data_IF_894402058940
#
_entry.id   IF_894402058940
#
_cell.length_a   1.000
_cell.length_b   1.000
_cell.length_c   1.000
_cell.angle_alpha   90.00
_cell.angle_beta   90.00
_cell.angle_gamma   90.00
#
_symmetry.space_group_name_H-M   'P 1'
#
loop_
_entity.id
_entity.type
_entity.pdbx_description
1 polymer ?
#
# COMPACT_ATOMS: atom_id res chain seq x y z
N UNK A 1 29.38 -27.15 -26.02
CA UNK A 1 28.77 -26.96 -27.42
C UNK A 1 28.27 -25.26 -26.74
N UNK A 2 28.76 -24.18 -27.27
CA UNK A 2 28.62 -22.77 -26.91
C UNK A 2 27.16 -22.16 -27.68
N UNK A 3 26.36 -21.74 -26.59
CA UNK A 3 25.17 -20.96 -26.73
C UNK A 3 25.54 -19.60 -27.29
N UNK A 4 25.25 -19.09 -27.85
CA UNK A 4 25.59 -17.68 -28.40
C UNK A 4 23.44 -17.04 -28.28
N UNK A 5 23.97 -15.87 -27.69
CA UNK A 5 22.39 -15.21 -27.31
C UNK A 5 22.41 -13.86 -28.30
N UNK A 6 22.19 -14.57 -29.21
CA UNK A 6 21.72 -13.60 -30.85
C UNK A 6 20.91 -12.26 -30.20
N UNK A 7 20.26 -11.94 -29.45
CA UNK A 7 19.21 -10.71 -29.29
C UNK A 7 19.36 -10.44 -27.57
N UNK A 8 19.49 -9.23 -27.48
CA UNK A 8 19.62 -8.45 -25.95
C UNK A 8 18.20 -7.78 -25.88
N UNK A 9 17.12 -8.21 -25.62
CA UNK A 9 16.10 -7.37 -25.27
C UNK A 9 16.06 -6.76 -24.23
N UNK A 10 16.38 -5.42 -24.02
CA UNK A 10 16.32 -4.58 -23.02
C UNK A 10 15.07 -4.74 -22.21
N UNK A 11 14.58 -4.94 -20.65
CA UNK A 11 13.52 -4.90 -19.98
C UNK A 11 13.11 -3.65 -19.73
N UNK A 12 12.15 -3.48 -19.75
CA UNK A 12 11.43 -1.85 -19.35
C UNK A 12 11.60 -2.02 -17.85
N UNK A 13 11.68 -1.72 -16.90
CA UNK A 13 11.00 -1.89 -16.16
C UNK A 13 9.75 -0.70 -15.48
N UNK A 14 8.95 -1.19 -15.16
CA UNK A 14 7.76 -0.27 -14.82
C UNK A 14 7.54 -0.13 -13.06
N UNK A 15 7.50 0.77 -12.77
CA UNK A 15 7.87 1.51 -11.08
C UNK A 15 5.81 1.75 -10.68
N UNK A 16 5.38 0.86 -10.14
CA UNK A 16 4.43 1.18 -9.34
C UNK A 16 4.89 1.94 -8.02
N UNK A 17 4.05 3.13 -7.53
CA UNK A 17 4.78 3.34 -6.34
C UNK A 17 3.62 3.10 -5.62
N UNK A 18 2.56 2.59 -5.50
CA UNK A 18 2.16 2.22 -4.27
C UNK A 18 1.04 1.51 -4.97
N UNK A 19 0.55 -0.19 -4.28
CA UNK A 19 0.10 -1.41 -4.59
C UNK A 19 -0.85 -1.80 -3.08
N UNK A 20 -1.69 -1.58 -3.06
CA UNK A 20 -2.64 -2.62 -2.32
C UNK A 20 -2.78 -3.90 -2.42
N UNK A 21 -2.30 -4.94 -1.80
CA UNK A 21 -2.65 -6.33 -1.78
C UNK A 21 -3.79 -6.92 -0.52
N UNK A 22 -4.96 -7.52 -1.46
CA UNK A 22 -5.73 -8.10 -0.15
C UNK A 22 -5.28 -9.62 0.23
N UNK A 23 -4.96 -9.76 1.06
CA UNK A 23 -4.61 -10.90 1.69
C UNK A 23 -6.15 -11.86 2.31
N UNK A 24 -6.78 -13.01 2.66
CA UNK A 24 -7.50 -13.58 2.92
C UNK A 24 -6.83 -14.48 3.44
N UNK A 25 -6.61 -14.87 4.98
CA UNK A 25 -6.30 -15.68 6.12
C UNK A 25 -7.85 -16.58 6.63
N UNK A 26 -7.27 -17.88 6.78
CA UNK A 26 -8.87 -18.68 6.56
C UNK A 26 -7.93 -20.01 7.34
N UNK A 27 -8.65 -20.02 8.40
CA UNK A 27 -8.57 -21.79 9.17
C UNK A 27 -8.47 -22.58 8.35
N UNK A 28 -9.38 -22.97 6.94
CA UNK A 28 -9.69 -24.27 6.56
C UNK A 28 -8.30 -24.26 4.92
N UNK A 29 -7.41 -23.23 5.08
CA UNK A 29 -6.11 -23.83 4.13
C UNK A 29 -6.17 -23.06 2.88
N UNK A 30 -6.85 -22.52 2.51
CA UNK A 30 -6.62 -22.20 0.92
C UNK A 30 -7.57 -21.26 0.35
N UNK A 31 -7.66 -20.06 0.23
CA UNK A 31 -8.03 -19.24 -0.59
C UNK A 31 -7.77 -18.55 -1.80
N UNK A 32 -8.31 -18.57 -2.94
CA UNK A 32 -7.73 -18.04 -4.12
C UNK A 32 -8.33 -16.75 -4.93
N UNK A 33 -8.51 -15.91 -3.48
CA UNK A 33 -9.41 -14.30 -3.48
C UNK A 33 -8.09 -13.76 -2.85
N UNK A 34 -7.76 -12.57 -3.74
CA UNK A 34 -7.29 -11.02 -3.86
C UNK A 34 -5.84 -11.28 -4.23
N UNK A 35 -5.29 -10.51 -3.65
CA UNK A 35 -3.88 -10.03 -3.93
C UNK A 35 -3.05 -11.42 -4.43
N UNK A 36 -3.18 -12.70 -4.08
CA UNK A 36 -2.50 -14.21 -4.42
C UNK A 36 -3.31 -14.87 -5.15
N UNK A 37 -4.35 -14.40 -5.90
CA UNK A 37 -5.24 -15.72 -6.88
C UNK A 37 -4.39 -16.73 -7.81
N UNK A 38 -3.17 -16.17 -8.06
CA UNK A 38 -2.47 -16.84 -8.90
C UNK A 38 -1.87 -18.27 -8.49
N UNK A 39 -1.89 -18.68 -7.17
CA UNK A 39 -1.50 -19.90 -6.97
C UNK A 39 -2.58 -20.94 -5.91
N UNK A 40 -2.89 -21.50 -6.59
CA UNK A 40 -3.54 -22.36 -5.80
C UNK A 40 -2.90 -23.41 -4.51
N UNK A 41 -2.17 -23.07 -4.07
CA UNK A 41 -0.92 -23.63 -3.26
C UNK A 41 -1.17 -22.09 -2.57
N UNK A 42 -1.28 -21.23 -2.42
CA UNK A 42 -0.81 -20.22 -2.02
C UNK A 42 -0.22 -20.33 -0.52
N UNK A 43 1.12 -20.21 -0.43
CA UNK A 43 2.13 -19.98 0.85
C UNK A 43 1.54 -19.11 1.67
N UNK A 44 0.97 -19.18 2.96
CA UNK A 44 0.61 -17.99 4.17
C UNK A 44 -0.57 -17.33 3.91
N UNK A 45 -1.78 -18.04 3.70
CA UNK A 45 -3.10 -18.24 3.91
C UNK A 45 -3.73 -18.46 4.96
N UNK A 46 -3.00 -19.20 5.63
CA UNK A 46 -3.76 -19.57 6.69
C UNK A 46 -3.02 -18.93 8.15
N UNK A 47 -4.29 -18.68 9.07
CA UNK A 47 -3.54 -18.57 10.10
C UNK A 47 -2.62 -18.40 11.07
N UNK A 48 -1.77 -19.68 10.62
CA UNK A 48 -1.02 -20.16 11.53
C UNK A 48 0.31 -20.33 10.76
N UNK A 49 0.07 -19.40 9.16
CA UNK A 49 1.25 -19.12 8.55
C UNK A 49 1.84 -17.88 8.83
N UNK A 50 3.46 -18.41 9.35
CA UNK A 50 4.24 -16.98 9.74
C UNK A 50 5.25 -16.51 8.34
N UNK A 51 4.93 -16.45 7.15
CA UNK A 51 5.29 -16.39 6.53
C UNK A 51 3.91 -15.97 5.26
N UNK A 52 3.98 -15.06 4.07
CA UNK A 52 3.22 -14.57 3.41
C UNK A 52 3.67 -13.92 1.61
N UNK A 53 3.64 -14.93 0.84
CA UNK A 53 3.98 -14.46 -0.11
C UNK A 53 3.23 -13.33 -0.73
N UNK A 54 4.11 -12.17 -0.95
CA UNK A 54 3.40 -11.01 -2.08
C UNK A 54 3.09 -11.14 -2.98
N UNK A 55 3.67 -12.14 -3.94
CA UNK A 55 3.54 -13.06 -5.07
C UNK A 55 3.74 -11.83 -6.18
N UNK A 56 4.80 -10.30 -5.77
CA UNK A 56 4.72 -9.64 -6.53
C UNK A 56 6.57 -9.12 -6.31
N UNK A 57 7.71 -9.50 -7.66
CA UNK A 57 8.79 -8.82 -7.56
C UNK A 57 9.28 -7.56 -6.87
N UNK A 58 10.45 -7.23 -6.42
CA UNK A 58 11.26 -6.05 -6.33
C UNK A 58 10.18 -5.28 -5.42
N UNK A 59 9.64 -5.76 -4.51
CA UNK A 59 9.26 -4.81 -3.47
C UNK A 59 10.25 -4.02 -2.44
N UNK A 60 9.92 -2.89 -2.30
CA UNK A 60 11.34 -2.02 -1.95
C UNK A 60 10.42 -1.83 -0.58
N UNK A 61 9.58 -1.48 -0.23
CA UNK A 61 8.99 -0.90 1.12
C UNK A 61 7.31 -1.74 1.26
N UNK A 62 7.03 -1.83 2.79
CA UNK A 62 5.94 -2.04 3.07
C UNK A 62 5.35 -0.91 3.58
N UNK A 63 4.21 -0.32 3.45
CA UNK A 63 3.58 1.04 4.31
C UNK A 63 2.92 1.20 5.12
N UNK A 64 2.12 -0.14 4.81
CA UNK A 64 1.36 -0.84 6.44
C UNK A 64 0.99 -1.72 5.73
N UNK A 65 0.41 -2.89 7.03
CA UNK A 65 -0.20 -3.86 6.93
C UNK A 65 -1.60 -3.38 7.92
N UNK A 66 -2.79 -3.43 7.49
CA UNK A 66 -3.95 -3.61 8.18
C UNK A 66 -4.89 -4.65 8.24
N UNK A 67 -5.34 -5.05 9.52
CA UNK A 67 -6.49 -6.29 9.12
C UNK A 67 -8.04 -5.81 9.36
N UNK A 68 -8.22 -6.43 8.92
CA UNK A 68 -9.82 -6.05 9.16
C UNK A 68 -10.84 -6.45 10.28
N UNK A 69 -11.42 -5.96 10.58
CA UNK A 69 -12.21 -6.28 12.28
C UNK A 69 -13.53 -6.99 11.94
N UNK A 70 -13.49 -7.57 10.44
CA UNK A 70 -14.80 -8.08 9.88
C UNK A 70 -14.47 -9.20 8.79
N UNK A 71 -15.56 -9.40 7.92
CA UNK A 71 -15.03 -10.31 7.27
C UNK A 71 -14.57 -9.59 5.60
N UNK A 72 -14.97 -8.30 5.81
CA UNK A 72 -14.62 -7.38 4.40
C UNK A 72 -13.53 -6.68 4.54
N UNK A 73 -13.10 -6.32 3.14
CA UNK A 73 -11.85 -5.85 3.48
C UNK A 73 -11.86 -4.57 4.40
N UNK A 74 -10.58 -3.85 4.52
CA UNK A 74 -10.15 -3.26 5.88
C UNK A 74 -10.65 -1.57 4.95
N UNK A 75 -11.55 -0.57 5.58
CA UNK A 75 -11.87 0.70 5.09
C UNK A 75 -10.55 1.68 6.06
N UNK A 76 -9.41 2.12 4.96
CA UNK A 76 -8.08 2.93 5.92
C UNK A 76 -9.58 4.90 5.81
N UNK A 77 -8.18 5.40 6.14
CA UNK A 77 -8.96 6.56 6.87
C UNK A 77 -9.25 7.73 5.11
N UNK A 78 -9.54 8.40 5.53
CA UNK A 78 -9.93 9.14 3.93
C UNK A 78 -10.32 10.71 4.35
N UNK A 79 -9.65 11.42 3.47
CA UNK A 79 -9.39 12.62 3.35
C UNK A 79 -10.56 13.27 2.83
N UNK A 80 -11.16 14.11 2.65
CA UNK A 80 -12.42 15.21 1.83
C UNK A 80 -11.90 16.10 1.93
N UNK A 81 -11.75 16.95 0.73
CA UNK A 81 -11.25 17.77 0.78
C UNK A 81 -12.03 19.16 -0.29
N UNK A 82 -12.22 19.95 -0.36
CA UNK A 82 -12.41 20.86 -1.53
C UNK A 82 -12.98 20.59 -3.00
N UNK A 83 -14.26 21.03 -3.34
CA UNK A 83 -14.38 20.41 -4.65
C UNK A 83 -13.43 21.72 -6.37
N UNK A 84 -13.49 20.69 -7.24
CA UNK A 84 -12.47 21.56 -8.33
C UNK A 84 -11.41 21.17 -8.19
N UNK A 85 -10.83 19.92 -7.44
CA UNK A 85 -9.58 19.83 -7.46
C UNK A 85 -8.89 18.78 -8.92
N UNK A 86 -10.21 17.90 -9.16
CA UNK A 86 -10.25 16.63 -9.58
C UNK A 86 -9.18 15.90 -9.21
N UNK A 87 -8.94 15.48 -7.81
CA UNK A 87 -7.94 14.76 -6.63
C UNK A 87 -7.72 13.14 -7.75
N UNK A 88 -8.83 12.74 -8.32
CA UNK A 88 -8.43 11.66 -8.84
C UNK A 88 -7.70 11.41 -9.79
N UNK A 89 -7.82 12.11 -10.58
CA UNK A 89 -6.64 12.64 -12.00
C UNK A 89 -5.61 13.37 -11.49
N UNK A 90 -5.29 14.22 -10.73
CA UNK A 90 -4.43 15.96 -10.62
C UNK A 90 -3.51 15.10 -9.34
N UNK A 91 -3.64 14.44 -8.33
CA UNK A 91 -2.71 13.70 -7.20
C UNK A 91 -2.25 12.44 -7.81
N UNK A 92 -1.21 12.25 -7.52
CA UNK A 92 -0.16 10.75 -7.81
C UNK A 92 -0.54 9.72 -6.83
N UNK A 93 -1.03 8.60 -6.71
CA UNK A 93 -0.98 7.33 -6.17
C UNK A 93 0.06 7.41 -5.47
N UNK A 94 0.24 6.84 -4.37
CA UNK A 94 1.45 6.66 -3.54
C UNK A 94 2.20 7.91 -3.43
N UNK A 95 1.87 9.55 -4.02
CA UNK A 95 2.66 10.64 -3.27
C UNK A 95 2.27 10.76 -1.85
N UNK A 96 3.19 11.35 -1.21
CA UNK A 96 3.13 11.92 0.13
C UNK A 96 2.05 13.31 0.36
N UNK A 97 1.37 12.93 1.96
CA UNK A 97 0.47 14.38 1.83
C UNK A 97 0.99 14.84 3.27
N UNK A 98 1.02 16.40 3.21
CA UNK A 98 1.97 16.99 4.69
C UNK A 98 0.65 17.70 4.95
N UNK A 99 0.48 17.70 6.44
CA UNK A 99 -0.64 18.61 7.34
C UNK A 99 0.09 19.65 8.01
N UNK A 100 -0.50 20.70 7.66
CA UNK A 100 0.91 22.11 8.22
C UNK A 100 0.58 22.46 9.48
N UNK A 101 -0.09 22.11 10.09
CA UNK A 101 -0.48 22.46 11.91
C UNK A 101 -0.56 21.29 12.31
N UNK A 102 -0.61 19.79 11.94
CA UNK A 102 -0.50 19.05 13.00
C UNK A 102 1.13 18.47 12.22
N UNK A 103 1.24 18.65 11.41
CA UNK A 103 2.70 17.96 11.04
C UNK A 103 2.25 16.21 10.85
N UNK A 104 1.26 15.87 10.60
CA UNK A 104 0.87 14.14 10.14
C UNK A 104 1.19 14.25 8.61
N UNK A 105 1.76 12.90 8.70
CA UNK A 105 2.28 12.39 6.95
C UNK A 105 1.92 11.73 6.59
N UNK A 106 1.38 11.34 5.48
CA UNK A 106 0.51 10.26 5.03
C UNK A 106 0.78 10.00 3.55
N UNK A 107 0.63 8.59 3.35
CA UNK A 107 0.57 8.45 1.88
C UNK A 107 -0.27 7.82 0.90
N UNK A 108 -0.75 8.04 0.09
CA UNK A 108 -1.95 8.30 -0.42
C UNK A 108 -2.28 6.86 -1.29
N UNK A 109 -3.27 5.60 -0.83
CA UNK A 109 -3.33 4.66 -1.06
C UNK A 109 -4.59 3.91 -2.08
N UNK A 110 -5.76 5.16 -2.04
CA UNK A 110 -6.78 5.68 -3.05
C UNK A 110 -7.28 6.63 -3.29
N UNK A 111 -7.50 7.27 -4.53
CA UNK A 111 -7.91 7.69 -5.16
C UNK A 111 -9.69 7.98 -5.38
N UNK A 112 -9.67 7.95 -4.47
CA UNK A 112 -11.52 7.61 -4.11
C UNK A 112 -12.58 8.35 -4.55
N UNK A 113 -12.53 9.60 -5.03
CA UNK A 113 -13.23 10.30 -5.89
C UNK A 113 -12.43 11.65 -6.25
N UNK A 114 -12.99 12.91 -6.76
CA UNK A 114 -12.39 13.77 -7.32
C UNK A 114 -11.78 15.34 -5.97
N UNK A 115 -12.75 14.82 -4.69
CA UNK A 115 -12.57 15.08 -3.26
C UNK A 115 -11.93 14.39 -2.42
N UNK A 116 -11.86 13.19 -2.89
CA UNK A 116 -11.92 12.13 -1.49
C UNK A 116 -10.79 11.25 -1.94
N UNK A 117 -9.59 11.43 -1.21
CA UNK A 117 -8.39 10.38 -1.30
C UNK A 117 -7.91 9.30 0.58
N UNK A 118 -7.81 8.25 -0.14
CA UNK A 118 -7.81 7.47 1.13
C UNK A 118 -6.15 6.80 1.38
N UNK A 119 -5.63 6.99 2.95
CA UNK A 119 -4.46 7.19 2.86
C UNK A 119 -4.06 6.03 4.02
N UNK A 120 -2.77 6.00 3.97
CA UNK A 120 -2.24 5.40 5.12
C UNK A 120 -1.02 6.36 5.80
N UNK A 121 -1.51 6.32 7.00
CA UNK A 121 0.16 7.54 8.00
C UNK A 121 0.80 6.82 8.03
N UNK A 122 1.99 7.83 7.88
CA UNK A 122 3.59 7.60 8.09
C UNK A 122 4.18 7.85 9.49
N UNK A 123 3.32 8.64 10.14
CA UNK A 123 3.91 9.37 11.57
C UNK A 123 2.49 8.99 11.91
N UNK A 124 2.69 9.14 13.70
CA UNK A 124 1.98 9.00 14.82
C UNK A 124 1.02 10.32 14.93
N UNK A 125 1.19 11.38 13.95
CA UNK A 125 -0.10 12.57 14.18
C UNK A 125 -0.85 12.04 13.18
N UNK A 126 -2.20 12.93 13.55
CA UNK A 126 -3.29 12.79 12.49
C UNK A 126 -3.82 14.46 11.97
N UNK A 127 -4.37 14.20 11.03
CA UNK A 127 -4.70 15.57 10.57
C UNK A 127 -5.57 15.99 11.00
N UNK A 128 -5.87 17.29 11.01
CA UNK A 128 -7.09 18.45 11.73
C UNK A 128 -7.78 18.68 10.71
N UNK A 129 -9.16 18.59 10.88
CA UNK A 129 -10.09 19.39 9.72
C UNK A 129 -10.07 20.94 9.70
N UNK A 130 -9.82 21.32 8.28
CA UNK A 130 -9.83 22.85 8.59
C UNK A 130 -7.77 23.55 8.16
N UNK A 131 -7.14 22.45 8.45
CA UNK A 131 -5.54 22.73 8.34
C UNK A 131 -5.52 22.59 6.25
N UNK A 132 -3.92 23.16 5.85
CA UNK A 132 -3.78 23.19 4.86
C UNK A 132 -2.94 22.08 4.79
N UNK A 133 -3.10 20.97 3.25
CA UNK A 133 -2.73 19.79 3.39
C UNK A 133 -1.82 19.95 1.78
N UNK A 134 -0.74 19.62 1.48
CA UNK A 134 0.26 19.73 0.93
C UNK A 134 0.48 18.39 0.04
N UNK A 135 0.11 18.13 -0.73
CA UNK A 135 0.69 16.83 -1.92
C UNK A 135 2.12 16.95 -2.33
N UNK A 136 3.07 16.14 -2.16
CA UNK A 136 4.75 16.15 -2.74
C UNK A 136 4.97 16.08 -3.52
N UNK A 137 4.00 15.61 -4.62
CA UNK A 137 4.69 15.57 -5.89
C UNK A 137 3.95 16.22 -7.17
N UNK A 138 2.28 16.37 -6.86
CA UNK A 138 1.48 17.04 -7.22
C UNK A 138 1.29 18.37 -7.37
N UNK A 139 2.21 18.62 -6.30
CA UNK A 139 2.30 20.29 -5.76
C UNK A 139 1.07 20.75 -5.73
N UNK A 140 -0.04 20.12 -5.35
CA UNK A 140 -1.53 20.20 -4.94
C UNK A 140 -1.93 21.12 -3.17
N UNK A 141 -1.55 22.43 -3.46
CA UNK A 141 -2.17 23.03 -2.13
C UNK A 141 -3.18 23.22 -1.43
N UNK A 142 -4.18 22.37 -0.18
CA UNK A 142 -5.38 22.73 -0.31
C UNK A 142 -6.02 22.09 1.10
N UNK A 143 -7.40 23.00 1.17
CA UNK A 143 -7.41 22.83 2.70
C UNK A 143 -8.37 21.51 2.75
N UNK A 144 -8.27 21.17 4.39
CA UNK A 144 -9.07 19.50 4.33
C UNK A 144 -10.33 19.92 4.97
N UNK A 145 -11.14 19.43 3.92
CA UNK A 145 -12.83 19.67 4.66
C UNK A 145 -13.26 18.56 5.79
N UNK A 146 -13.03 18.08 6.07
CA UNK A 146 -13.35 16.17 6.87
C UNK A 146 -12.79 15.42 7.01
N UNK A 147 -12.38 14.40 7.59
CA UNK A 147 -11.98 13.56 8.26
C UNK A 147 -13.07 12.00 8.13
N UNK A 148 -12.99 10.84 7.18
CA UNK A 148 -13.84 9.89 7.72
C UNK A 148 -12.47 8.94 8.06
N UNK A 149 -13.16 8.54 9.40
CA UNK A 149 -12.25 7.33 9.86
C UNK A 149 -12.10 6.12 9.32
N UNK A 150 -11.57 5.22 9.14
CA UNK A 150 -11.49 4.10 8.58
C UNK A 150 -12.09 2.70 9.79
N UNK A 151 -12.16 1.60 9.52
CA UNK A 151 -12.55 0.63 10.55
C UNK A 151 -11.31 -0.53 10.25
N UNK A 152 -10.23 -0.46 10.45
CA UNK A 152 -9.20 -1.40 10.33
C UNK A 152 -8.40 -1.31 12.17
N UNK A 153 -7.58 -2.39 11.98
CA UNK A 153 -6.32 -2.66 13.19
C UNK A 153 -5.03 -2.52 12.30
N UNK A 154 -4.16 -1.26 12.31
CA UNK A 154 -2.43 -1.36 11.95
C UNK A 154 -1.64 -2.50 13.09
N UNK A 155 -1.56 -3.39 12.52
CA UNK A 155 -0.24 -5.00 12.48
C UNK A 155 0.96 -4.46 11.84
N UNK A 156 0.88 -3.45 11.21
CA UNK A 156 2.04 -3.03 10.57
C UNK A 156 3.68 -3.81 11.18
N UNK A 157 3.66 -3.59 12.51
CA UNK A 157 4.57 -3.77 13.86
C UNK A 157 4.89 -5.04 13.84
N UNK A 158 3.64 -5.71 13.45
CA UNK A 158 3.74 -7.49 13.56
C UNK A 158 4.52 -7.85 12.53
N UNK A 159 4.92 -6.91 10.94
CA UNK A 159 5.59 -7.50 10.08
C UNK A 159 6.64 -7.47 9.64
N UNK A 160 7.50 -7.84 8.98
CA UNK A 160 9.05 -7.35 8.60
C UNK A 160 9.10 -8.31 7.10
N UNK A 161 9.29 -7.00 6.32
CA UNK A 161 9.46 -7.78 4.60
C UNK A 161 10.95 -7.96 4.56
N UNK A 162 10.83 -9.23 4.04
CA UNK A 162 11.65 -10.24 3.50
C UNK A 162 12.16 -9.43 1.70
N UNK A 163 12.99 -9.08 1.61
CA UNK A 163 13.65 -8.95 0.38
C UNK A 163 14.52 -10.18 -0.40
N UNK A 164 14.50 -11.17 0.46
CA UNK A 164 15.28 -11.90 -0.17
C UNK A 164 16.75 -12.21 0.00
N UNK A 165 17.20 -11.12 0.45
CA UNK A 165 18.56 -10.81 0.19
C UNK A 165 19.27 -11.97 1.43
N UNK A 166 19.58 -13.19 1.19
CA UNK A 166 20.56 -14.55 1.69
C UNK A 166 22.08 -13.66 1.51
N UNK A 167 22.14 -13.67 3.00
CA UNK A 167 23.73 -13.09 3.02
C UNK A 167 24.87 -14.29 2.50
N UNK A 168 24.55 -15.19 2.39
CA UNK A 168 25.54 -16.15 1.61
C UNK A 168 24.50 -17.58 1.07
N UNK A 169 25.59 -17.98 -0.46
CA UNK A 169 25.21 -19.41 -0.76
C UNK A 169 25.52 -20.62 0.24
N UNK A 170 26.35 -20.25 1.20
CA UNK A 170 26.90 -21.73 1.87
C UNK A 170 25.81 -21.65 3.36
N UNK A 171 25.28 -21.37 3.26
CA UNK A 171 24.32 -21.24 4.45
C UNK A 171 22.81 -22.29 4.36
N UNK A 172 23.33 -23.14 3.81
CA UNK A 172 22.59 -24.72 3.51
C UNK A 172 23.32 -25.88 4.29
#
# INVERSE_FOLDING_TARGET
ATVRKNDIKVKQKTFERSKRINVNITNSGISTTNGLTQNTAAFGLRVEDKVISLNIPDVVNVVGVFESLTTIDPVLDRLVFVSGLALNTASVLGEKIIGSVSGAVAQITDRVSATIVEIAYLTQNKFTVGETVTFEESNIVTNLQGITEGSYLDVTSSYTLDKGHRQSFMDY
#
